data_IF_168396594680
#
_entry.id   IF_168396594680
#
_cell.length_a   1.000
_cell.length_b   1.000
_cell.length_c   1.000
_cell.angle_alpha   90.00
_cell.angle_beta   90.00
_cell.angle_gamma   90.00
#
_symmetry.space_group_name_H-M   'P 1'
#
loop_
_entity.id
_entity.type
_entity.pdbx_description
1 polymer ?
#
# COMPACT_ATOMS: atom_id res chain seq x y z
N UNK A 1 26.35 -4.07 -4.80
CA UNK A 1 26.11 -3.38 -3.68
C UNK A 1 26.12 -4.02 -2.63
N UNK A 2 27.53 -4.41 -1.65
CA UNK A 2 27.26 -5.25 -0.55
C UNK A 2 26.44 -3.72 0.56
N UNK A 3 25.46 -4.03 1.06
CA UNK A 3 25.10 -3.38 1.85
C UNK A 3 25.85 -3.11 3.34
N UNK A 4 26.44 -2.16 3.99
CA UNK A 4 27.06 -2.19 4.81
C UNK A 4 26.04 -2.53 6.48
N UNK A 5 25.00 -2.96 5.64
CA UNK A 5 23.64 -2.94 7.27
C UNK A 5 22.70 -3.77 6.69
N UNK A 6 22.52 -4.75 6.73
CA UNK A 6 21.51 -5.67 5.95
C UNK A 6 20.12 -5.75 7.12
N UNK A 7 18.87 -5.73 6.23
CA UNK A 7 17.92 -5.88 6.52
C UNK A 7 18.03 -7.43 7.38
N UNK A 8 17.15 -7.72 7.81
CA UNK A 8 17.10 -8.63 9.30
C UNK A 8 15.49 -9.64 9.11
N UNK A 9 14.66 -11.14 8.90
CA UNK A 9 14.58 -11.52 9.27
C UNK A 9 14.36 -12.49 10.10
N UNK A 10 13.21 -11.70 11.24
CA UNK A 10 13.42 -12.81 12.44
C UNK A 10 12.35 -13.87 12.75
N UNK A 11 12.56 -14.87 13.22
CA UNK A 11 11.29 -15.80 13.41
C UNK A 11 11.32 -16.15 15.31
N UNK A 12 10.43 -15.60 16.11
CA UNK A 12 10.33 -15.98 17.14
C UNK A 12 9.76 -17.25 17.57
N UNK A 13 9.83 -17.87 18.50
CA UNK A 13 9.06 -18.57 19.20
C UNK A 13 7.57 -18.74 19.12
N UNK A 14 6.79 -19.25 19.03
CA UNK A 14 5.03 -19.28 18.42
C UNK A 14 4.70 -18.96 20.62
N UNK A 15 5.65 -19.49 21.38
CA UNK A 15 4.84 -19.42 22.90
C UNK A 15 5.15 -18.02 23.64
N UNK A 16 6.39 -17.44 22.85
CA UNK A 16 7.14 -16.17 22.93
C UNK A 16 7.27 -15.15 21.92
N UNK A 17 6.11 -14.66 21.68
CA UNK A 17 5.59 -13.64 20.46
C UNK A 17 5.88 -12.40 20.49
N UNK A 18 6.71 -11.31 20.12
CA UNK A 18 6.50 -9.80 19.92
C UNK A 18 5.36 -9.04 19.56
N UNK A 19 4.70 -8.80 20.80
CA UNK A 19 3.53 -7.70 20.13
C UNK A 19 2.70 -8.39 19.06
N UNK A 20 2.35 -10.25 19.30
CA UNK A 20 1.81 -11.26 18.60
C UNK A 20 2.41 -11.37 17.48
N UNK A 21 3.38 -10.59 17.47
CA UNK A 21 4.30 -11.27 16.04
C UNK A 21 5.55 -12.56 16.32
N UNK A 22 4.91 -13.32 15.53
CA UNK A 22 6.09 -14.41 15.48
C UNK A 22 7.33 -14.22 14.56
N UNK A 23 6.52 -13.50 13.58
CA UNK A 23 7.72 -13.40 12.12
C UNK A 23 7.57 -11.75 12.27
N UNK A 24 9.37 -10.79 12.49
CA UNK A 24 8.87 -9.58 12.75
C UNK A 24 9.98 -9.39 11.00
N UNK A 25 10.47 -8.32 10.39
CA UNK A 25 11.21 -7.62 9.78
C UNK A 25 11.76 -6.50 10.11
N UNK A 26 13.34 -6.44 10.27
CA UNK A 26 14.19 -5.50 10.53
C UNK A 26 14.74 -5.11 9.70
N UNK A 27 13.96 -3.80 9.01
CA UNK A 27 14.45 -3.21 7.95
C UNK A 27 15.35 -2.15 8.02
N UNK A 28 16.83 -2.37 7.28
CA UNK A 28 17.59 -1.04 7.27
C UNK A 28 17.15 -0.05 6.37
N UNK A 29 17.17 1.28 6.80
CA UNK A 29 17.12 2.35 6.62
C UNK A 29 18.50 2.75 5.72
N UNK A 30 19.26 1.87 5.24
CA UNK A 30 20.38 2.68 4.13
C UNK A 30 20.00 3.26 2.87
N UNK A 31 20.45 3.70 2.63
CA UNK A 31 20.40 4.74 1.36
C UNK A 31 18.65 5.48 0.98
N UNK A 32 17.80 5.59 1.77
CA UNK A 32 16.52 5.80 2.37
C UNK A 32 16.48 6.81 3.33
N UNK A 33 15.47 7.34 3.63
CA UNK A 33 14.69 8.05 5.07
C UNK A 33 14.22 7.16 5.36
N UNK A 34 14.76 7.35 6.96
CA UNK A 34 13.81 6.12 7.94
C UNK A 34 12.46 6.19 8.07
N UNK A 35 11.83 7.35 7.72
CA UNK A 35 10.06 7.15 7.74
C UNK A 35 9.79 7.18 6.19
N UNK A 36 10.32 6.72 5.23
CA UNK A 36 9.86 6.58 3.94
C UNK A 36 8.68 5.39 4.00
N UNK A 37 8.60 4.30 4.85
CA UNK A 37 7.97 3.41 4.82
C UNK A 37 6.83 3.48 6.35
N UNK A 38 8.07 3.82 7.28
CA UNK A 38 7.07 4.00 8.28
C UNK A 38 5.95 5.12 8.74
N UNK A 39 5.91 6.40 8.10
CA UNK A 39 4.54 7.36 8.32
C UNK A 39 3.84 6.56 7.14
N UNK A 40 3.92 6.37 5.87
CA UNK A 40 2.03 5.55 5.57
C UNK A 40 1.80 4.89 6.24
N UNK A 41 2.62 3.79 6.48
CA UNK A 41 1.50 2.56 7.66
C UNK A 41 0.98 3.55 8.67
N UNK A 42 1.98 4.24 9.62
CA UNK A 42 1.34 4.82 10.31
C UNK A 42 -0.55 5.52 10.10
N UNK A 43 -0.27 6.25 8.31
CA UNK A 43 -1.49 7.18 8.12
C UNK A 43 -2.30 6.14 8.00
N UNK A 44 -2.10 5.16 6.93
CA UNK A 44 -3.17 4.02 6.65
C UNK A 44 -3.76 3.45 7.67
N UNK A 45 -2.81 3.18 9.03
CA UNK A 45 -3.64 2.29 9.98
C UNK A 45 -4.54 3.50 10.85
N UNK A 46 -4.40 5.01 10.84
CA UNK A 46 -5.22 5.68 11.31
C UNK A 46 -6.43 5.90 10.20
N UNK A 47 -6.39 5.95 9.30
CA UNK A 47 -7.69 5.88 8.45
C UNK A 47 -8.10 4.29 8.00
N UNK A 48 -7.97 3.46 8.96
CA UNK A 48 -8.39 2.21 8.87
C UNK A 48 -7.82 1.17 8.13
N UNK A 49 -7.06 1.59 7.59
CA UNK A 49 -6.66 0.69 6.23
C UNK A 49 -5.75 -0.41 6.78
N UNK A 50 -5.59 -1.62 6.27
CA UNK A 50 -4.89 -2.80 6.13
C UNK A 50 -3.34 -1.98 6.32
N UNK A 51 -2.28 -2.05 7.26
CA UNK A 51 -0.74 -1.81 6.86
C UNK A 51 -0.02 -2.28 7.42
N UNK A 52 1.15 -2.70 7.59
CA UNK A 52 2.03 -2.68 8.52
C UNK A 52 2.23 -2.58 10.07
N UNK A 53 2.60 -3.19 10.63
CA UNK A 53 2.71 -2.81 12.28
C UNK A 53 4.24 -2.29 12.20
N UNK A 54 4.62 -1.29 13.26
CA UNK A 54 5.94 -1.20 13.41
C UNK A 54 6.26 -0.09 13.95
N UNK A 55 7.55 -0.15 14.40
CA UNK A 55 8.36 0.91 15.50
C UNK A 55 9.69 1.37 14.58
N UNK A 56 10.55 2.50 15.07
CA UNK A 56 11.70 2.35 14.78
C UNK A 56 12.36 1.93 15.92
N UNK A 57 13.26 1.27 15.84
CA UNK A 57 13.92 0.67 17.11
C UNK A 57 15.49 0.90 16.93
N UNK A 58 16.31 0.66 18.03
CA UNK A 58 17.64 0.76 18.28
C UNK A 58 17.67 -0.89 18.36
N UNK A 59 18.81 -1.58 16.89
CA UNK A 59 18.90 -2.74 17.21
C UNK A 59 20.53 -3.00 18.11
N UNK A 60 20.38 -3.80 18.97
CA UNK A 60 21.83 -4.36 20.02
C UNK A 60 22.03 -5.82 19.89
N UNK A 61 22.86 -6.07 18.75
CA UNK A 61 23.34 -7.52 19.20
C UNK A 61 24.62 -7.73 19.72
N UNK A 62 25.03 -8.66 20.96
CA UNK A 62 25.99 -8.53 21.76
C UNK A 62 26.57 -7.26 22.32
N UNK A 63 25.63 -6.60 22.65
CA UNK A 63 26.22 -4.99 23.44
C UNK A 63 26.61 -4.40 22.66
N UNK A 64 26.71 -4.52 20.87
CA UNK A 64 27.27 -3.87 20.01
C UNK A 64 25.79 -3.26 19.31
N UNK A 65 25.68 -1.79 19.03
CA UNK A 65 24.53 -0.97 18.85
C UNK A 65 24.76 -1.18 17.45
N UNK A 66 23.73 -1.37 16.39
CA UNK A 66 23.65 -1.91 15.15
C UNK A 66 23.30 -0.36 14.30
N UNK A 67 22.72 0.45 15.43
CA UNK A 67 21.84 1.59 14.63
C UNK A 67 20.35 1.57 14.84
N UNK A 68 19.57 2.40 14.18
CA UNK A 68 18.45 2.39 13.97
C UNK A 68 17.47 1.66 12.83
N UNK A 69 16.79 0.71 12.90
CA UNK A 69 15.80 -0.29 12.24
C UNK A 69 14.51 0.08 12.11
N UNK A 70 13.74 -0.41 11.01
CA UNK A 70 12.42 -0.24 11.36
C UNK A 70 12.17 -1.80 11.40
N UNK A 71 11.79 -2.13 12.45
CA UNK A 71 10.57 -3.54 13.09
C UNK A 71 8.93 -3.08 12.34
N UNK A 72 8.69 -4.44 11.77
CA UNK A 72 7.60 -4.37 10.84
C UNK A 72 7.37 -5.79 10.79
N UNK A 73 5.35 -5.64 11.05
CA UNK A 73 5.62 -7.16 10.82
C UNK A 73 5.49 -7.77 9.47
N UNK A 74 5.58 -9.02 9.50
CA UNK A 74 5.41 -9.76 8.02
C UNK A 74 3.72 -9.70 8.00
N UNK A 75 4.00 -9.81 6.21
CA UNK A 75 2.86 -9.94 5.62
C UNK A 75 2.11 -11.67 5.98
N UNK A 76 1.41 -11.73 6.88
CA UNK A 76 1.04 -12.94 7.39
C UNK A 76 -0.38 -12.83 8.19
N UNK A 77 -0.91 -14.03 8.80
CA UNK A 77 -2.17 -13.89 9.86
C UNK A 77 -2.40 -13.10 10.80
N UNK A 78 -0.80 -12.43 11.78
CA UNK A 78 -0.37 -11.14 12.18
C UNK A 78 -0.35 -9.69 12.08
N UNK A 79 -0.39 -9.66 10.80
CA UNK A 79 -0.76 -8.61 10.31
C UNK A 79 -2.02 -8.03 10.09
N UNK A 80 -2.91 -8.97 10.19
CA UNK A 80 -4.23 -9.24 9.61
C UNK A 80 -5.22 -8.66 10.82
N UNK A 81 -4.68 -9.34 11.75
CA UNK A 81 -4.93 -9.58 13.45
C UNK A 81 -4.67 -8.35 13.82
N UNK A 82 -3.65 -7.43 13.87
CA UNK A 82 -3.27 -6.24 14.47
C UNK A 82 -4.24 -5.26 13.86
N UNK A 83 -4.46 -5.36 12.76
CA UNK A 83 -5.52 -4.50 11.86
C UNK A 83 -6.64 -4.44 12.46
N UNK A 84 -7.21 -5.13 13.47
CA UNK A 84 -8.44 -6.02 13.78
C UNK A 84 -8.93 -6.13 12.51
N UNK A 85 -8.45 -6.99 11.68
CA UNK A 85 -9.57 -7.60 10.49
C UNK A 85 -9.55 -9.10 10.57
N UNK A 86 -10.83 -9.51 10.41
CA UNK A 86 -10.89 -10.97 9.99
C UNK A 86 -9.75 -11.66 9.30
N UNK A 87 -9.62 -12.91 9.91
CA UNK A 87 -8.61 -13.64 9.18
C UNK A 87 -9.47 -13.94 7.77
N UNK A 88 -8.14 -13.60 6.75
CA UNK A 88 -8.76 -13.47 5.74
C UNK A 88 -7.23 -13.82 4.39
N UNK A 89 -7.25 -13.79 3.18
CA UNK A 89 -6.03 -14.06 2.54
C UNK A 89 -5.62 -12.71 2.36
N UNK A 90 -4.39 -12.61 2.62
CA UNK A 90 -3.29 -11.60 1.64
C UNK A 90 -2.68 -12.07 0.26
N UNK A 91 -2.67 -11.33 -0.76
CA UNK A 91 -2.33 -10.77 -1.86
C UNK A 91 -0.87 -10.11 -2.39
N UNK A 92 0.06 -10.72 -2.60
CA UNK A 92 1.48 -10.50 -2.37
C UNK A 92 1.78 -10.15 -4.25
N UNK A 93 1.67 -8.90 -4.51
CA UNK A 93 2.69 -8.84 -5.99
C UNK A 93 3.95 -9.96 -6.20
N UNK A 94 3.86 -9.90 -6.68
CA UNK A 94 6.01 -10.05 -7.11
C UNK A 94 6.67 -9.50 -7.94
N UNK A 95 7.60 -9.71 -7.56
CA UNK A 95 8.45 -8.42 -7.80
C UNK A 95 9.04 -8.66 -9.46
N UNK A 96 9.01 -7.54 -10.16
CA UNK A 96 9.11 -7.53 -11.86
C UNK A 96 8.08 -8.22 -12.74
N UNK A 97 7.08 -8.55 -12.05
CA UNK A 97 6.00 -9.02 -13.15
C UNK A 97 5.09 -8.17 -13.30
N UNK A 98 3.67 -8.32 -14.59
CA UNK A 98 3.04 -7.58 -14.87
C UNK A 98 1.90 -8.39 -14.05
N UNK A 99 1.53 -7.65 -12.67
CA UNK A 99 0.75 -8.08 -11.52
C UNK A 99 -0.77 -8.16 -11.68
N UNK A 100 -0.82 -7.96 -12.95
CA UNK A 100 -2.47 -7.97 -13.15
C UNK A 100 -2.64 -9.01 -13.91
N UNK A 101 -1.86 -10.28 -13.69
CA UNK A 101 -2.20 -11.85 -13.80
C UNK A 101 -2.35 -12.43 -12.44
N UNK A 102 -3.85 -13.08 -11.86
CA UNK A 102 -3.40 -14.00 -10.92
C UNK A 102 -1.77 -14.86 -10.93
N UNK A 103 -1.39 -15.76 -11.28
CA UNK A 103 0.24 -16.01 -11.59
C UNK A 103 0.98 -15.25 -10.89
N UNK A 104 1.04 -13.93 -11.12
CA UNK A 104 1.83 -13.07 -10.74
C UNK A 104 1.40 -12.62 -9.19
N UNK A 105 1.02 -13.09 -8.66
CA UNK A 105 0.68 -12.96 -7.12
C UNK A 105 0.89 -14.55 -5.96
N UNK A 106 1.43 -14.10 -5.06
CA UNK A 106 1.38 -15.21 -4.53
C UNK A 106 0.26 -15.05 -3.09
N UNK A 107 -0.43 -16.10 -2.69
CA UNK A 107 -1.61 -16.28 -1.96
C UNK A 107 -1.21 -16.04 -0.48
N UNK A 108 -1.02 -15.73 0.41
CA UNK A 108 -0.95 -16.15 2.05
C UNK A 108 -2.19 -16.43 2.43
N UNK A 109 -2.56 -17.50 2.77
CA UNK A 109 -3.65 -17.71 3.43
C UNK A 109 -3.71 -19.19 3.62
N UNK A 110 -3.92 -19.56 4.51
CA UNK A 110 -4.64 -21.11 4.91
C UNK A 110 -6.19 -21.27 4.49
N UNK A 111 -7.11 -20.95 4.74
CA UNK A 111 -8.10 -20.62 4.81
C UNK A 111 -9.19 -20.73 3.43
N UNK A 112 -8.79 -19.41 2.61
CA UNK A 112 -9.58 -18.97 1.75
C UNK A 112 -9.14 -18.93 0.36
N UNK A 113 -8.21 -19.81 0.12
CA UNK A 113 -7.45 -19.96 -1.54
C UNK A 113 -7.97 -19.59 -2.53
N UNK A 114 -9.25 -20.72 -2.64
CA UNK A 114 -9.89 -20.83 -3.83
C UNK A 114 -10.73 -19.72 -3.76
N UNK A 115 -11.44 -19.10 -2.60
CA UNK A 115 -12.37 -17.74 -2.70
C UNK A 115 -11.37 -16.68 -3.12
N UNK A 116 -10.64 -16.70 -3.10
CA UNK A 116 -9.50 -15.28 -2.88
C UNK A 116 -9.02 -15.64 -4.34
N UNK A 117 -8.85 -16.49 -4.91
CA UNK A 117 -8.18 -16.78 -6.58
C UNK A 117 -9.66 -16.66 -7.60
N UNK A 118 -10.92 -16.87 -6.98
CA UNK A 118 -11.89 -16.93 -7.65
C UNK A 118 -12.45 -14.96 -7.77
N UNK A 119 -11.98 -14.32 -6.32
CA UNK A 119 -12.93 -12.94 -6.44
C UNK A 119 -11.05 -12.41 -7.03
N UNK A 120 -10.09 -12.19 -6.74
CA UNK A 120 -9.20 -11.99 -7.53
C UNK A 120 -9.32 -12.02 -9.57
N UNK A 121 -8.93 -12.93 -9.50
CA UNK A 121 -9.94 -12.90 -11.09
C UNK A 121 -11.09 -12.50 -11.66
N UNK A 122 -11.84 -12.24 -10.73
CA UNK A 122 -13.11 -11.02 -11.29
C UNK A 122 -12.53 -9.90 -10.89
N UNK A 123 -11.89 -9.41 -10.27
CA UNK A 123 -11.29 -8.07 -10.38
C UNK A 123 -10.30 -7.59 -11.38
N UNK A 124 -9.28 -8.62 -11.83
CA UNK A 124 -8.63 -8.21 -12.89
C UNK A 124 -9.54 -8.20 -14.33
N UNK A 125 -10.06 -9.52 -14.29
CA UNK A 125 -11.03 -9.54 -15.59
C UNK A 125 -11.56 -8.06 -15.34
N UNK A 126 -12.29 -7.19 -13.95
CA UNK A 126 -12.96 -5.79 -14.35
C UNK A 126 -12.11 -5.00 -14.51
N UNK A 127 -10.48 -4.73 -14.44
CA UNK A 127 -9.73 -3.98 -14.39
C UNK A 127 -9.04 -3.80 -15.91
N UNK A 128 -8.85 -5.00 -16.83
CA UNK A 128 -8.49 -5.34 -17.95
C UNK A 128 -9.88 -4.86 -19.29
N UNK A 129 -10.55 -5.40 -19.14
CA UNK A 129 -12.23 -5.05 -19.53
C UNK A 129 -11.83 -3.76 -20.25
N UNK A 130 -11.46 -2.74 -19.20
CA UNK A 130 -11.50 -1.05 -19.21
C UNK A 130 -10.18 -0.62 -19.32
N UNK A 131 -9.05 -1.69 -20.26
CA UNK A 131 -7.94 -0.47 -20.95
C UNK A 131 -8.69 -0.02 -22.56
N UNK A 132 -9.40 -0.32 -22.89
CA UNK A 132 -9.90 -0.18 -24.57
C UNK A 132 -11.53 0.14 -23.86
N UNK A 133 -12.47 -0.08 -23.54
CA UNK A 133 -13.79 0.20 -23.40
C UNK A 133 -14.40 0.76 -21.70
N UNK A 134 -13.67 1.73 -21.14
CA UNK A 134 -14.26 2.39 -19.60
C UNK A 134 -14.99 3.11 -19.85
N UNK A 135 -16.05 2.05 -19.68
CA UNK A 135 -17.34 2.24 -18.76
C UNK A 135 -18.14 2.73 -17.98
N UNK A 136 -19.08 3.45 -17.62
CA UNK A 136 -19.41 3.43 -15.89
C UNK A 136 -20.15 1.98 -15.45
N UNK A 137 -20.78 1.54 -16.68
CA UNK A 137 -21.18 -0.20 -15.65
C UNK A 137 -19.83 -1.08 -15.77
N UNK A 138 -19.04 -0.75 -16.18
CA UNK A 138 -17.37 -1.46 -15.75
C UNK A 138 -16.91 -1.16 -14.11
N UNK A 139 -17.04 0.26 -14.61
CA UNK A 139 -16.32 0.61 -12.84
C UNK A 139 -17.43 0.06 -12.02
N UNK A 140 -18.63 0.13 -12.08
CA UNK A 140 -19.71 -0.79 -10.99
C UNK A 140 -19.53 -2.09 -10.52
N UNK A 141 -19.03 -2.95 -11.86
CA UNK A 141 -18.93 -3.92 -11.40
C UNK A 141 -17.10 -4.03 -10.59
N UNK A 142 -16.29 -3.15 -10.43
CA UNK A 142 -15.18 -3.18 -10.21
C UNK A 142 -15.48 -3.39 -8.56
N UNK A 143 -16.47 -2.25 -8.25
CA UNK A 143 -16.82 -2.10 -6.62
C UNK A 143 -17.89 -3.39 -6.50
N UNK A 144 -18.10 -3.32 -6.69
CA UNK A 144 -18.68 -5.21 -6.46
C UNK A 144 -17.82 -6.07 -5.46
N UNK A 145 -16.37 -5.64 -6.36
CA UNK A 145 -15.60 -7.10 -5.76
C UNK A 145 -14.48 -5.91 -4.88
N UNK A 146 -14.12 -4.99 -5.35
CA UNK A 146 -13.45 -4.23 -4.40
C UNK A 146 -14.33 -3.26 -3.71
N UNK A 147 -13.64 -2.99 -2.07
CA UNK A 147 -13.80 -1.93 -1.39
C UNK A 147 -13.52 -0.51 -1.59
N UNK A 148 -14.61 0.12 -2.00
CA UNK A 148 -14.70 1.17 -2.69
C UNK A 148 -13.99 2.09 -1.80
N UNK A 149 -14.29 2.50 -0.36
CA UNK A 149 -13.68 3.58 0.95
C UNK A 149 -12.63 3.34 1.06
N UNK A 150 -12.16 1.72 1.38
CA UNK A 150 -10.60 1.49 1.34
C UNK A 150 -9.80 1.98 0.32
N UNK A 151 -10.35 2.00 -0.82
CA UNK A 151 -9.86 2.13 -1.88
C UNK A 151 -9.32 3.31 -2.06
N UNK A 152 -10.48 4.07 -1.90
CA UNK A 152 -10.53 6.08 -1.91
C UNK A 152 -9.21 6.34 -0.90
N UNK A 153 -9.37 5.75 0.36
CA UNK A 153 -8.28 6.29 0.99
C UNK A 153 -6.55 6.06 0.92
N UNK A 154 -6.57 4.80 0.43
CA UNK A 154 -5.61 4.23 -0.22
C UNK A 154 -4.74 4.91 -1.77
N UNK A 155 -5.84 5.58 -2.46
CA UNK A 155 -5.23 6.30 -3.43
C UNK A 155 -5.24 7.79 -2.90
N UNK A 156 -5.62 8.20 -2.19
CA UNK A 156 -5.37 9.37 -1.13
C UNK A 156 -4.21 9.29 -0.58
N UNK A 157 -4.12 8.66 0.21
CA UNK A 157 -2.66 8.31 0.53
C UNK A 157 -1.54 8.18 -0.47
N UNK A 158 -1.52 7.47 -1.54
CA UNK A 158 -0.79 7.51 -2.22
C UNK A 158 -0.73 9.11 -2.99
N UNK A 159 -1.93 9.94 -3.28
CA UNK A 159 -1.56 11.30 -3.87
C UNK A 159 -1.15 12.08 -2.93
N UNK A 160 -1.52 12.07 -1.27
CA UNK A 160 -0.66 13.12 -0.91
C UNK A 160 1.08 12.78 -0.64
N UNK A 161 1.24 12.06 -0.07
CA UNK A 161 2.23 11.23 -0.08
C UNK A 161 3.32 11.27 -1.74
N UNK A 162 3.01 11.31 -2.12
CA UNK A 162 3.67 11.21 -3.86
C UNK A 162 4.23 9.67 -3.70
N UNK A 163 3.24 8.95 -3.56
CA UNK A 163 3.94 7.29 -3.09
C UNK A 163 3.75 6.59 -4.77
N UNK A 164 4.77 6.35 -5.30
CA UNK A 164 4.51 5.81 -7.23
C UNK A 164 5.04 4.32 -6.99
N UNK A 165 5.57 3.88 -5.80
CA UNK A 165 6.40 2.51 -5.44
C UNK A 165 5.42 1.37 -6.00
N UNK A 166 4.17 1.41 -5.51
CA UNK A 166 2.81 0.44 -5.78
C UNK A 166 2.73 0.54 -7.42
N UNK A 167 3.37 0.88 -8.43
CA UNK A 167 3.05 1.19 -9.50
C UNK A 167 2.20 -0.23 -10.34
N UNK A 168 1.74 -0.45 -11.78
CA UNK A 168 1.94 -1.42 -12.70
C UNK A 168 2.36 -2.53 -12.49
N UNK A 169 3.90 -2.54 -11.85
CA UNK A 169 4.87 -3.63 -12.31
C UNK A 169 5.23 -3.97 -11.01
N UNK A 170 5.14 -3.37 -9.54
CA UNK A 170 5.29 -3.85 -8.25
C UNK A 170 4.59 -3.25 -6.93
N UNK A 171 4.82 -4.43 -5.92
CA UNK A 171 4.34 -3.84 -4.63
C UNK A 171 2.73 -3.91 -4.76
N UNK A 172 1.91 -4.65 -5.66
CA UNK A 172 0.79 -4.10 -5.24
C UNK A 172 0.02 -5.57 -4.33
N UNK A 173 -0.12 -4.78 -3.21
CA UNK A 173 -0.55 -5.42 -2.14
C UNK A 173 -1.99 -5.30 -1.97
N UNK A 174 -3.02 -7.00 -1.27
CA UNK A 174 -4.27 -7.14 -1.30
C UNK A 174 -4.46 -7.79 -0.10
N UNK A 175 -5.55 -7.39 0.71
CA UNK A 175 -6.12 -7.96 1.26
C UNK A 175 -7.63 -8.24 0.93
N UNK A 176 -8.34 -9.38 1.25
CA UNK A 176 -9.44 -10.25 1.18
C UNK A 176 -10.07 -10.50 2.29
N UNK A 177 -11.20 -9.52 2.43
CA UNK A 177 -11.81 -9.50 3.68
C UNK A 177 -13.26 -11.00 3.28
N UNK A 178 -13.61 -11.86 3.46
CA UNK A 178 -14.41 -12.97 3.62
C UNK A 178 -15.48 -12.33 4.40
N UNK A 179 -15.58 -11.31 5.19
CA UNK A 179 -16.92 -10.76 6.07
C UNK A 179 -17.54 -10.31 4.78
N UNK A 180 -17.00 -9.25 4.11
CA UNK A 180 -17.77 -8.51 2.92
C UNK A 180 -17.61 -9.06 1.62
N UNK A 181 -16.69 -10.02 1.46
CA UNK A 181 -16.49 -10.27 0.25
C UNK A 181 -15.99 -9.87 -0.67
N UNK A 182 -14.90 -8.57 0.11
CA UNK A 182 -14.18 -7.52 -0.69
C UNK A 182 -12.59 -7.95 -0.73
N UNK A 183 -12.14 -6.95 -1.60
CA UNK A 183 -10.51 -7.05 -1.89
C UNK A 183 -10.07 -5.56 -1.32
N UNK A 184 -9.61 -4.89 -0.56
CA UNK A 184 -9.16 -4.28 0.00
C UNK A 184 -7.80 -3.94 -0.08
N UNK A 185 -7.02 -2.82 -0.92
CA UNK A 185 -5.55 -2.55 -1.05
C UNK A 185 -4.57 -1.96 0.48
N UNK A 186 -3.61 -2.48 -0.19
CA UNK A 186 -2.69 -2.41 1.22
C UNK A 186 -1.69 -1.56 0.68
N UNK A 187 -1.14 -0.43 2.08
CA UNK A 187 0.07 0.55 1.50
C UNK A 187 1.05 -0.70 1.54
N UNK A 188 1.96 -0.57 0.86
CA UNK A 188 3.54 -1.37 1.11
C UNK A 188 4.32 -0.68 0.07
N UNK A 189 5.51 -0.72 0.68
CA UNK A 189 6.63 -0.03 0.39
C UNK A 189 7.02 0.98 -0.50
N UNK A 190 6.38 2.07 0.25
CA UNK A 190 5.77 3.52 0.15
C UNK A 190 7.94 4.64 -0.38
N UNK A 191 8.22 3.53 -1.03
CA UNK A 191 9.23 4.30 -1.11
C UNK A 191 9.09 5.51 -2.18
N UNK A 192 9.21 6.99 -2.28
CA UNK A 192 9.25 8.18 -2.63
C UNK A 192 8.26 8.98 -2.22
N UNK A 193 8.26 9.35 -0.95
CA UNK A 193 7.72 10.39 -0.03
C UNK A 193 8.26 11.52 -1.35
N UNK A 194 7.67 11.64 -1.63
CA UNK A 194 7.61 13.16 -2.30
C UNK A 194 9.13 13.06 -3.74
N UNK A 195 9.13 11.95 -4.71
CA UNK A 195 10.64 11.94 -5.26
C UNK A 195 10.12 12.42 -6.03
N UNK A 196 10.35 13.99 -6.70
CA UNK A 196 10.64 14.37 -7.47
C UNK A 196 12.39 14.65 -7.40
N UNK A 197 12.88 13.80 -6.30
CA UNK A 197 14.43 13.39 -6.47
C UNK A 197 15.13 12.21 -6.56
N UNK A 198 14.40 11.56 -7.18
CA UNK A 198 15.26 10.33 -8.05
C UNK A 198 16.44 10.76 -9.19
N UNK A 199 17.60 10.61 -9.06
CA UNK A 199 18.73 10.83 -9.43
C UNK A 199 18.65 9.78 -11.32
N UNK A 200 17.80 9.00 -11.21
CA UNK A 200 17.89 8.74 -12.30
C UNK A 200 16.71 8.35 -12.69
N UNK A 201 15.86 9.70 -13.17
CA UNK A 201 14.88 10.48 -13.61
C UNK A 201 14.49 11.60 -14.30
N UNK A 202 14.57 11.46 -15.77
CA UNK A 202 13.84 12.57 -16.42
C UNK A 202 12.34 12.80 -15.96
N UNK A 203 11.84 11.61 -15.20
CA UNK A 203 10.51 11.70 -15.05
C UNK A 203 9.79 12.54 -14.08
N UNK A 204 10.05 13.71 -14.08
CA UNK A 204 9.28 14.40 -12.86
C UNK A 204 7.39 14.05 -12.99
N UNK A 205 6.93 13.37 -12.28
CA UNK A 205 5.61 13.33 -12.11
C UNK A 205 5.02 14.67 -11.10
N UNK A 206 4.45 15.65 -12.20
CA UNK A 206 4.01 16.89 -11.42
C UNK A 206 2.52 15.89 -10.23
N UNK A 207 2.94 16.65 -8.74
CA UNK A 207 2.08 17.13 -7.86
C UNK A 207 0.70 16.89 -8.36
N UNK A 208 0.83 18.07 -9.16
CA UNK A 208 -0.45 18.60 -10.38
C UNK A 208 -1.04 17.03 -10.69
N UNK A 209 -0.87 16.14 -11.45
CA UNK A 209 -0.56 14.61 -12.12
C UNK A 209 -1.37 14.05 -11.46
N UNK A 210 -0.86 13.96 -10.06
CA UNK A 210 -1.43 12.93 -8.58
C UNK A 210 -2.70 13.42 -7.87
N UNK A 211 -2.83 14.94 -8.07
CA UNK A 211 -3.58 15.76 -7.52
C UNK A 211 -5.26 16.09 -8.08
N UNK A 212 -5.01 16.42 -9.76
CA UNK A 212 -5.61 16.93 -10.98
C UNK A 212 -6.94 16.42 -10.46
N UNK A 213 -8.35 16.93 -10.32
CA UNK A 213 -9.56 16.76 -10.42
C UNK A 213 -9.87 16.79 -11.99
N UNK A 214 -9.06 17.05 -12.83
CA UNK A 214 -9.50 17.04 -13.90
C UNK A 214 -9.25 15.83 -14.91
N UNK A 215 -10.06 15.66 -15.81
CA UNK A 215 -10.34 14.39 -16.67
C UNK A 215 -8.56 13.94 -17.41
N UNK A 216 -8.45 12.79 -16.80
CA UNK A 216 -6.93 12.75 -16.92
C UNK A 216 -6.78 12.55 -18.74
N UNK A 217 -6.22 13.16 -19.20
CA UNK A 217 -6.15 13.48 -20.49
C UNK A 217 -5.41 11.37 -20.88
N UNK A 218 -6.43 11.00 -21.37
CA UNK A 218 -6.51 8.95 -21.46
C UNK A 218 -5.04 9.24 -22.23
N UNK A 219 -4.91 9.40 -23.18
CA UNK A 219 -2.91 9.27 -23.75
C UNK A 219 -2.21 9.57 -22.84
N UNK A 220 -1.85 10.05 -21.78
CA UNK A 220 -0.97 10.67 -20.87
C UNK A 220 -1.24 9.24 -19.36
N UNK A 221 -2.35 9.14 -19.17
CA UNK A 221 -2.50 8.52 -17.87
C UNK A 221 -2.53 6.82 -17.82
N UNK A 222 -2.41 6.09 -19.22
CA UNK A 222 -2.09 4.84 -19.75
C UNK A 222 -0.69 4.67 -19.85
N UNK A 223 0.13 5.39 -19.46
CA UNK A 223 1.22 5.15 -19.61
C UNK A 223 1.88 4.00 -18.33
N UNK A 224 2.24 3.30 -18.54
CA UNK A 224 2.49 1.98 -17.57
C UNK A 224 2.78 2.21 -16.80
N UNK A 225 3.15 3.51 -15.80
CA UNK A 225 3.94 3.56 -14.62
C UNK A 225 2.83 4.07 -13.39
N UNK A 226 1.52 4.03 -13.26
CA UNK A 226 1.06 4.95 -12.81
C UNK A 226 0.18 3.55 -12.25
N UNK A 227 -0.78 3.77 -11.08
CA UNK A 227 -1.19 2.61 -10.52
C UNK A 227 -2.52 2.57 -11.07
N UNK A 228 -3.03 1.75 -12.11
CA UNK A 228 -4.10 1.35 -12.85
C UNK A 228 -5.62 2.00 -12.11
N UNK A 229 -5.47 1.06 -10.76
CA UNK A 229 -6.62 1.80 -9.70
C UNK A 229 -6.98 3.13 -9.70
N UNK A 230 -5.72 3.89 -9.78
CA UNK A 230 -5.56 5.29 -9.65
C UNK A 230 -7.12 5.66 -11.02
N UNK A 231 -6.17 5.78 -12.66
CA UNK A 231 -6.81 5.96 -13.44
C UNK A 231 -8.41 5.56 -13.72
N UNK A 232 -8.36 4.61 -13.19
CA UNK A 232 -10.09 3.66 -13.39
C UNK A 232 -11.02 4.49 -12.27
N UNK A 233 -10.31 4.75 -11.24
CA UNK A 233 -10.82 5.48 -9.84
C UNK A 233 -11.49 7.24 -10.16
N UNK A 234 -10.08 7.87 -10.86
CA UNK A 234 -10.92 8.96 -10.46
C UNK A 234 -11.81 9.42 -12.04
N UNK A 235 -11.99 8.06 -12.67
CA UNK A 235 -13.58 8.09 -14.18
C UNK A 235 -14.63 8.02 -13.38
N UNK A 236 -14.37 7.72 -12.08
CA UNK A 236 -15.72 7.46 -11.13
C UNK A 236 -16.24 8.76 -10.32
N UNK A 237 -17.21 9.76 -10.20
CA UNK A 237 -17.45 10.71 -9.91
C UNK A 237 -17.42 10.37 -8.47
N UNK A 238 -18.17 9.03 -7.56
CA UNK A 238 -18.63 8.78 -6.38
C UNK A 238 -17.30 8.08 -5.67
N UNK A 239 -16.38 7.69 -6.14
CA UNK A 239 -15.18 7.45 -5.88
C UNK A 239 -14.40 8.83 -5.95
N UNK A 240 -14.10 9.47 -6.69
CA UNK A 240 -13.26 10.47 -7.03
C UNK A 240 -13.70 11.80 -5.75
N UNK A 241 -15.35 11.83 -5.59
CA UNK A 241 -15.37 12.61 -4.33
C UNK A 241 -14.85 12.01 -2.69
N UNK A 242 -15.64 10.91 -2.56
CA UNK A 242 -14.58 10.15 -1.71
C UNK A 242 -13.04 10.56 -1.56
N UNK A 243 -12.46 9.94 -2.45
CA UNK A 243 -11.05 10.58 -2.54
C UNK A 243 -10.61 11.69 -2.34
N UNK A 244 -11.24 12.85 -2.63
CA UNK A 244 -11.08 14.24 -2.59
C UNK A 244 -11.53 14.49 -1.19
N UNK A 245 -12.19 14.22 -0.59
CA UNK A 245 -12.94 14.03 0.72
C UNK A 245 -11.65 13.51 1.88
N UNK A 246 -11.60 12.47 1.74
CA UNK A 246 -10.11 12.09 2.15
C UNK A 246 -8.66 12.76 2.21
N UNK A 247 -8.59 13.22 1.29
CA UNK A 247 -7.18 13.97 1.26
C UNK A 247 -7.58 15.58 1.72
N UNK A 248 -8.70 16.20 1.39
CA UNK A 248 -9.16 17.58 2.77
C UNK A 248 -8.78 16.89 3.87
N UNK A 249 -9.27 16.14 4.20
CA UNK A 249 -9.07 15.64 6.20
C UNK A 249 -7.64 15.28 5.99
N UNK A 250 -7.25 14.79 5.29
CA UNK A 250 -5.23 14.46 5.68
C UNK A 250 -4.84 15.30 5.87
N UNK A 251 -5.03 16.85 4.92
CA UNK A 251 -4.53 17.95 4.95
C UNK A 251 -4.77 18.99 6.20
N UNK A 252 -6.16 19.14 5.95
CA UNK A 252 -6.41 19.57 7.43
C UNK A 252 -6.22 19.00 8.91
N UNK A 253 -6.60 17.77 9.21
CA UNK A 253 -6.21 17.34 10.38
C UNK A 253 -4.99 16.39 10.39
N UNK A 254 -4.93 15.70 9.60
CA UNK A 254 -3.66 14.29 9.73
C UNK A 254 -2.43 14.96 9.58
N UNK A 255 -2.01 15.08 8.45
CA UNK A 255 -1.21 15.81 8.11
C UNK A 255 -0.89 17.45 8.43
N UNK A 256 -2.00 18.34 8.95
CA UNK A 256 -1.60 19.38 9.15
C UNK A 256 -0.75 19.65 9.89
N UNK A 257 0.51 21.07 9.67
CA UNK A 257 1.49 21.71 10.51
C UNK A 257 1.13 21.60 12.00
N UNK A 258 0.65 21.88 12.95
CA UNK A 258 0.40 21.70 14.69
C UNK A 258 -0.02 19.77 14.34
N UNK A 259 -0.48 18.90 14.05
CA UNK A 259 -0.64 17.85 14.11
C UNK A 259 0.74 17.20 13.73
N UNK A 260 1.87 17.58 13.18
CA UNK A 260 2.87 16.60 12.25
C UNK A 260 3.81 17.51 13.74
N UNK A 261 3.75 18.79 13.93
CA UNK A 261 4.68 18.86 15.29
C UNK A 261 4.17 18.13 16.64
N UNK A 262 3.07 17.58 16.74
CA UNK A 262 2.76 17.41 17.45
C UNK A 262 3.73 15.85 17.70
N UNK A 263 3.36 15.00 16.60
CA UNK A 263 4.29 13.59 16.30
C UNK A 263 5.92 13.93 16.14
N UNK A 264 6.45 14.83 16.08
CA UNK A 264 8.19 15.45 16.09
C UNK A 264 8.58 15.37 17.45
N UNK A 265 7.70 15.86 18.60
CA UNK A 265 8.04 16.55 20.11
C UNK A 265 7.42 15.06 21.10
N UNK A 266 7.07 13.45 20.45
CA UNK A 266 6.50 12.24 21.15
C UNK A 266 7.74 11.17 20.49
#
# INVERSE_FOLDING_TARGET
>A
HRLEKPSLRLRLKKEDPYNMMQHINLISPEGRTIIENYYPDMIARKLGLVAHHGELIELIINDKSHGIYHLLTREDESMVRLNKRMPGSLLLGKYLNEIWNLDDFEIVSDQYIDDTKEIYQKMIGALNVNKENLSWNSMKKLWTIMNLDQTAKFIAINNILGIIHNDYFHNQEFYFDPTLGKVEPIISDAMSLGTILYPWGKRRFSIKTLISTEKPNFKISINQKTNPLLNLAILDPEFNSKRVNYLYKLINNDLSFQNQKKYLNN
#
